data_IF_393252348327
#
_entry.id   IF_393252348327
#
_cell.length_a   1.000
_cell.length_b   1.000
_cell.length_c   1.000
_cell.angle_alpha   90.00
_cell.angle_beta   90.00
_cell.angle_gamma   90.00
#
_symmetry.space_group_name_H-M   'P 1'
#
loop_
_entity.id
_entity.type
_entity.pdbx_description
1 polymer ?
#
# COMPACT_ATOMS: atom_id res chain seq x y z
N UNK A 1 13.73 26.17 70.53
CA UNK A 1 12.76 25.84 70.26
C UNK A 1 12.46 26.45 68.80
N UNK A 2 13.29 25.34 67.46
CA UNK A 2 13.13 25.94 66.43
C UNK A 2 12.23 25.32 65.69
N UNK A 3 10.85 26.72 65.12
CA UNK A 3 10.12 26.06 64.30
C UNK A 3 9.67 27.85 63.48
N UNK A 4 10.64 27.79 62.80
CA UNK A 4 10.17 28.89 61.99
C UNK A 4 9.74 28.31 60.17
N UNK A 5 8.38 28.73 60.05
CA UNK A 5 7.98 28.17 58.65
C UNK A 5 8.48 28.72 57.63
N UNK A 6 9.79 28.28 57.34
CA UNK A 6 10.34 29.16 56.07
C UNK A 6 9.90 28.26 55.01
N UNK A 7 8.67 28.56 54.35
CA UNK A 7 7.93 28.08 52.91
C UNK A 7 8.66 28.44 52.09
N UNK A 8 9.09 27.86 50.58
CA UNK A 8 9.79 29.20 49.96
C UNK A 8 8.40 29.44 49.05
N UNK A 9 8.98 31.16 49.04
CA UNK A 9 8.04 31.87 48.01
C UNK A 9 7.52 31.11 46.82
N UNK A 10 6.31 30.81 46.64
CA UNK A 10 5.45 30.69 44.87
C UNK A 10 6.04 30.97 43.76
N UNK A 11 6.69 30.14 42.98
CA UNK A 11 7.25 30.08 42.08
C UNK A 11 6.82 31.29 40.63
N UNK A 12 5.18 31.92 40.86
CA UNK A 12 4.55 32.68 40.38
C UNK A 12 4.18 33.83 41.69
N UNK A 13 4.44 34.85 41.26
CA UNK A 13 4.12 35.67 42.29
C UNK A 13 2.38 36.40 41.99
N UNK A 14 1.23 36.03 40.88
CA UNK A 14 0.90 36.53 40.47
C UNK A 14 -0.32 34.87 40.58
N UNK A 15 0.00 33.69 40.80
CA UNK A 15 -0.56 32.65 40.92
C UNK A 15 -1.44 32.83 42.81
N UNK A 16 -2.49 33.49 42.30
CA UNK A 16 -3.41 33.99 44.24
C UNK A 16 -3.93 32.55 43.91
N UNK A 17 -3.48 31.45 44.28
CA UNK A 17 -3.65 30.22 45.22
C UNK A 17 -4.59 29.72 44.22
N UNK A 18 -4.96 29.60 43.11
CA UNK A 18 -5.99 28.98 41.78
C UNK A 18 -5.54 27.95 41.31
N UNK A 19 -5.92 27.15 41.56
CA UNK A 19 -5.50 25.81 40.39
C UNK A 19 -5.75 26.59 39.17
N UNK A 20 -4.68 26.50 37.69
CA UNK A 20 -4.71 26.64 36.56
C UNK A 20 -6.06 25.92 36.25
N UNK A 21 -6.90 26.67 35.42
CA UNK A 21 -7.97 26.25 34.83
C UNK A 21 -7.97 24.78 34.05
N UNK A 22 -7.81 23.97 33.97
CA UNK A 22 -7.94 22.49 33.24
C UNK A 22 -8.79 22.51 31.66
N UNK A 23 -8.09 23.39 31.28
CA UNK A 23 -8.42 23.45 29.64
C UNK A 23 -8.56 22.02 29.07
N UNK A 24 -9.08 21.48 28.30
CA UNK A 24 -9.27 20.42 27.50
C UNK A 24 -8.33 20.55 26.73
N UNK A 25 -7.44 19.47 26.08
CA UNK A 25 -6.25 19.40 25.02
C UNK A 25 -6.87 19.95 24.18
N UNK A 26 -6.43 20.89 23.45
CA UNK A 26 -6.84 21.25 21.82
C UNK A 26 -6.65 19.65 20.92
N UNK A 27 -7.50 19.62 20.21
CA UNK A 27 -7.68 18.22 19.54
C UNK A 27 -6.51 18.20 18.12
N UNK A 28 -5.40 17.73 18.71
CA UNK A 28 -3.89 17.51 17.90
C UNK A 28 -4.22 16.79 16.54
N UNK A 29 -4.40 17.90 16.12
CA UNK A 29 -4.23 17.89 14.19
C UNK A 29 -4.09 16.46 13.90
N UNK A 30 -4.27 15.23 13.44
CA UNK A 30 -4.02 14.03 12.95
C UNK A 30 -2.49 14.37 12.19
N UNK A 31 -1.70 13.38 12.73
CA UNK A 31 -0.09 13.39 12.54
C UNK A 31 0.07 12.96 10.84
N UNK A 32 -1.20 12.43 10.18
CA UNK A 32 -1.33 11.64 8.85
C UNK A 32 -2.28 12.44 7.67
N UNK A 33 -2.57 13.45 8.47
CA UNK A 33 -3.76 14.52 7.72
C UNK A 33 -3.09 15.63 6.83
N UNK A 34 -3.05 15.63 5.20
CA UNK A 34 -2.27 16.29 4.65
C UNK A 34 -3.37 17.54 3.73
N UNK A 35 -4.57 17.32 3.74
CA UNK A 35 -5.16 18.02 3.49
C UNK A 35 -5.26 18.24 1.48
N UNK A 36 -4.74 17.05 0.76
CA UNK A 36 -4.37 16.96 -0.24
C UNK A 36 -5.51 16.85 -1.17
N UNK A 37 -5.62 17.87 -2.30
CA UNK A 37 -6.89 17.47 -3.77
C UNK A 37 -6.42 15.85 -4.07
N UNK A 38 -7.73 15.73 -4.55
CA UNK A 38 -7.68 14.23 -5.21
C UNK A 38 -6.63 14.61 -6.66
N UNK A 39 -6.50 15.32 -7.25
CA UNK A 39 -5.56 15.97 -7.95
C UNK A 39 -3.74 15.93 -7.89
N UNK A 40 -3.81 15.72 -6.88
CA UNK A 40 -2.46 15.51 -6.55
C UNK A 40 -2.19 13.76 -6.76
N UNK A 41 -2.64 13.05 -7.10
CA UNK A 41 -2.50 11.95 -7.56
C UNK A 41 -2.02 12.00 -9.26
N UNK A 42 -2.18 12.81 -9.69
CA UNK A 42 -1.70 12.79 -11.39
C UNK A 42 -0.49 13.51 -11.06
N UNK A 43 -0.06 14.18 -10.23
CA UNK A 43 1.63 14.90 -9.64
C UNK A 43 2.03 13.77 -9.49
N UNK A 44 1.77 12.40 -8.69
CA UNK A 44 2.75 11.57 -8.43
C UNK A 44 2.88 10.92 -9.46
N UNK A 45 2.10 10.77 -10.46
CA UNK A 45 1.64 9.76 -11.58
C UNK A 45 3.09 10.00 -12.70
N UNK A 46 3.05 12.06 -12.64
CA UNK A 46 3.90 12.83 -12.89
C UNK A 46 5.59 12.60 -13.21
N UNK A 47 5.38 12.33 -11.58
CA UNK A 47 6.91 12.35 -10.88
C UNK A 47 7.56 10.89 -10.95
N UNK A 48 6.54 9.73 -11.53
CA UNK A 48 6.78 8.21 -11.27
C UNK A 48 7.27 7.88 -12.48
N UNK A 49 6.72 8.80 -13.89
CA UNK A 49 7.23 8.85 -15.12
C UNK A 49 8.12 9.79 -15.39
N UNK A 50 8.86 10.67 -14.77
CA UNK A 50 10.19 11.18 -14.57
C UNK A 50 11.15 10.30 -14.28
N UNK A 51 10.64 9.55 -13.32
CA UNK A 51 11.47 8.90 -12.79
C UNK A 51 11.97 7.13 -13.23
N UNK A 52 10.64 6.41 -14.69
CA UNK A 52 10.68 6.00 -15.34
C UNK A 52 12.13 6.40 -16.04
N UNK A 53 11.79 6.96 -17.11
CA UNK A 53 12.75 7.66 -18.11
C UNK A 53 13.86 8.30 -17.60
N UNK A 54 14.34 8.63 -15.98
CA UNK A 54 15.49 8.82 -15.52
C UNK A 54 16.69 7.56 -15.26
N UNK A 55 17.22 7.16 -16.30
CA UNK A 55 17.68 5.82 -16.32
C UNK A 55 16.80 4.15 -16.74
N UNK A 56 16.25 4.59 -17.96
CA UNK A 56 15.43 3.71 -18.24
C UNK A 56 15.21 2.45 -18.27
N UNK A 57 16.59 1.45 -18.29
CA UNK A 57 16.92 0.40 -18.46
C UNK A 57 17.18 -0.47 -17.46
N UNK A 58 16.78 -0.40 -16.27
CA UNK A 58 16.61 -0.84 -15.14
C UNK A 58 15.25 -0.97 -14.39
N UNK A 59 13.99 -0.13 -14.54
CA UNK A 59 13.04 0.13 -14.83
C UNK A 59 12.30 -0.58 -15.87
N UNK A 60 12.58 -0.54 -16.77
CA UNK A 60 12.26 -1.54 -17.67
C UNK A 60 12.09 -2.93 -17.97
N UNK A 61 13.74 -3.31 -17.12
CA UNK A 61 14.18 -4.70 -16.98
C UNK A 61 13.15 -5.42 -16.16
N UNK A 62 12.63 -4.27 -14.74
CA UNK A 62 12.18 -5.10 -13.74
C UNK A 62 11.15 -5.13 -14.55
N UNK A 63 10.39 -4.16 -15.01
CA UNK A 63 8.89 -4.34 -15.66
C UNK A 63 8.48 -5.34 -16.53
N UNK A 64 9.58 -6.09 -17.29
CA UNK A 64 9.89 -7.53 -17.93
C UNK A 64 9.64 -8.55 -17.33
N UNK A 65 10.72 -8.35 -16.21
CA UNK A 65 10.84 -9.49 -15.38
C UNK A 65 9.22 -9.80 -14.90
N UNK A 66 8.70 -8.65 -14.34
CA UNK A 66 7.05 -9.00 -13.32
C UNK A 66 5.98 -9.56 -14.87
N UNK A 67 6.33 -8.99 -15.81
CA UNK A 67 5.77 -9.61 -17.34
C UNK A 67 6.12 -10.96 -17.42
N UNK A 68 7.46 -11.11 -17.55
CA UNK A 68 7.44 -12.52 -18.23
C UNK A 68 7.23 -13.61 -16.78
N UNK A 69 7.59 -13.38 -15.21
CA UNK A 69 6.45 -14.20 -14.16
C UNK A 69 5.49 -14.44 -14.75
N UNK A 70 4.40 -13.00 -14.50
CA UNK A 70 2.64 -12.81 -14.69
C UNK A 70 2.61 -14.30 -15.89
N UNK A 71 3.04 -13.81 -17.43
CA UNK A 71 3.08 -14.62 -18.16
C UNK A 71 3.39 -16.20 -17.83
N UNK A 72 4.08 -16.48 -17.55
CA UNK A 72 4.94 -17.82 -16.66
C UNK A 72 3.83 -18.38 -15.69
N UNK A 73 3.01 -17.65 -15.12
CA UNK A 73 2.16 -18.44 -13.87
C UNK A 73 0.84 -18.48 -14.67
N UNK A 74 0.15 -17.91 -15.95
CA UNK A 74 -0.88 -18.03 -16.53
C UNK A 74 -0.61 -19.29 -17.24
N UNK A 75 0.82 -19.29 -17.87
CA UNK A 75 0.82 -20.39 -19.09
C UNK A 75 1.14 -22.00 -18.39
N UNK A 76 1.78 -21.51 -16.88
CA UNK A 76 1.16 -22.62 -15.69
C UNK A 76 -0.19 -22.87 -15.43
N UNK A 77 -0.90 -22.33 -15.27
CA UNK A 77 -2.25 -22.49 -15.05
C UNK A 77 -3.07 -23.35 -16.21
N UNK A 78 -2.89 -22.83 -17.31
CA UNK A 78 -3.71 -23.16 -18.23
C UNK A 78 -2.66 -24.61 -18.32
N UNK A 79 -0.99 -24.90 -18.12
CA UNK A 79 -0.75 -26.15 -18.33
C UNK A 79 -1.12 -27.28 -17.23
N UNK A 80 -1.58 -27.20 -16.76
CA UNK A 80 -1.99 -27.95 -14.99
C UNK A 80 -3.24 -28.06 -15.00
N UNK A 81 -3.98 -27.58 -15.90
CA UNK A 81 -5.62 -27.42 -15.84
C UNK A 81 -6.25 -26.77 -14.69
N UNK A 82 -5.35 -25.83 -14.07
CA UNK A 82 -5.65 -25.14 -13.18
C UNK A 82 -6.54 -23.51 -13.68
N UNK A 83 -7.29 -23.28 -14.26
CA UNK A 83 -7.93 -22.75 -15.44
C UNK A 83 -8.77 -21.43 -14.09
N UNK A 84 -9.43 -22.12 -13.57
CA UNK A 84 -10.01 -21.84 -12.66
C UNK A 84 -9.78 -20.75 -11.43
N UNK A 85 -7.95 -21.12 -11.58
CA UNK A 85 -7.41 -19.97 -10.57
C UNK A 85 -6.68 -19.21 -11.11
N UNK A 86 -7.18 -18.58 -12.49
CA UNK A 86 -6.63 -17.40 -12.89
C UNK A 86 -7.19 -15.92 -12.75
N UNK A 87 -8.45 -15.95 -12.04
CA UNK A 87 -9.34 -14.52 -11.83
C UNK A 87 -8.72 -14.45 -10.29
N UNK A 88 -8.43 -15.66 -9.45
CA UNK A 88 -7.40 -15.71 -8.10
C UNK A 88 -6.22 -15.14 -8.32
N UNK A 89 -5.52 -15.33 -9.40
CA UNK A 89 -4.00 -15.07 -9.54
C UNK A 89 -3.98 -13.61 -9.75
N UNK A 90 -5.17 -13.21 -10.77
CA UNK A 90 -4.70 -11.32 -11.25
C UNK A 90 -5.17 -10.93 -9.85
N UNK A 91 -6.08 -11.18 -8.91
CA UNK A 91 -6.57 -10.58 -7.97
C UNK A 91 -5.40 -10.51 -6.62
N UNK A 92 -4.89 -11.73 -6.47
CA UNK A 92 -3.39 -12.07 -5.67
C UNK A 92 -2.17 -11.26 -6.33
N UNK A 93 -1.87 -10.89 -7.71
CA UNK A 93 -1.28 -10.00 -8.24
C UNK A 93 -1.37 -8.52 -7.39
N UNK A 94 -2.81 -8.11 -7.52
CA UNK A 94 -3.24 -7.19 -7.07
C UNK A 94 -2.88 -6.23 -5.25
N UNK A 95 -3.31 -7.90 -4.53
CA UNK A 95 -2.68 -8.02 -3.08
C UNK A 95 -0.81 -7.34 -2.70
N UNK A 96 -0.15 -8.57 -3.56
CA UNK A 96 1.10 -8.53 -3.74
C UNK A 96 2.09 -7.91 -3.99
N UNK A 97 1.26 -7.23 -5.22
CA UNK A 97 1.97 -6.28 -6.62
C UNK A 97 2.82 -4.67 -5.35
N UNK A 98 2.51 -4.14 -3.97
CA UNK A 98 3.14 -3.09 -3.60
C UNK A 98 4.64 -3.72 -2.86
N UNK A 99 4.61 -5.51 -2.44
CA UNK A 99 5.66 -6.10 -1.91
C UNK A 99 6.58 -6.34 -3.25
N UNK A 100 6.49 -6.94 -4.61
CA UNK A 100 7.03 -6.90 -5.72
C UNK A 100 7.47 -5.66 -6.14
N UNK A 101 6.82 -4.37 -6.01
CA UNK A 101 7.21 -3.00 -6.20
C UNK A 101 8.40 -2.28 -5.52
N UNK A 102 9.07 -3.26 -4.31
CA UNK A 102 10.22 -2.89 -4.10
C UNK A 102 11.59 -2.43 -4.06
N UNK A 103 11.83 -3.34 -5.61
CA UNK A 103 13.09 -2.60 -6.17
C UNK A 103 12.73 -1.38 -6.98
N UNK A 104 11.57 -0.60 -7.17
CA UNK A 104 10.99 0.64 -8.14
C UNK A 104 11.00 1.55 -6.92
N UNK A 105 10.63 1.29 -5.70
CA UNK A 105 10.60 2.07 -4.48
C UNK A 105 12.24 2.75 -4.38
N UNK A 106 13.11 1.56 -4.03
CA UNK A 106 14.61 1.72 -4.31
C UNK A 106 15.51 2.48 -5.19
N UNK A 107 14.88 2.52 -6.52
CA UNK A 107 15.04 3.45 -7.17
C UNK A 107 14.90 5.05 -7.15
N UNK A 108 13.26 4.73 -6.70
CA UNK A 108 13.60 6.45 -6.79
C UNK A 108 13.60 6.90 -5.68
N UNK A 109 13.95 6.29 -4.46
CA UNK A 109 14.52 7.08 -2.96
C UNK A 109 16.14 6.81 -3.55
N UNK A 110 16.66 6.34 -4.45
CA UNK A 110 18.22 6.88 -4.51
C UNK A 110 18.25 8.12 -6.04
N UNK A 111 17.46 8.01 -6.63
CA UNK A 111 16.99 9.24 -7.42
C UNK A 111 16.81 10.38 -6.50
N UNK A 112 15.55 10.40 -5.52
CA UNK A 112 16.09 11.65 -4.13
C UNK A 112 17.42 12.01 -3.80
N UNK A 113 17.92 10.45 -3.34
CA UNK A 113 18.87 11.02 -2.82
C UNK A 113 20.21 11.50 -3.82
N UNK A 114 20.45 11.65 -4.90
CA UNK A 114 21.66 11.63 -5.50
C UNK A 114 22.25 10.27 -5.80
N UNK A 115 21.76 9.15 -4.73
CA UNK A 115 22.12 8.23 -5.03
C UNK A 115 22.76 7.12 -6.39
N UNK A 116 23.91 6.53 -6.91
CA UNK A 116 23.84 5.80 -8.27
C UNK A 116 23.07 4.89 -8.37
N UNK A 117 22.07 4.64 -9.33
CA UNK A 117 21.17 3.65 -9.56
C UNK A 117 21.77 2.72 -10.57
N UNK A 118 21.04 1.57 -9.97
CA UNK A 118 21.32 0.17 -10.60
C UNK A 118 20.59 -0.71 -10.59
N UNK A 119 20.45 -1.95 -11.46
CA UNK A 119 19.83 -3.32 -11.42
C UNK A 119 19.87 -3.41 -9.89
N UNK A 120 21.36 -3.92 -9.92
CA UNK A 120 21.70 -4.94 -8.85
C UNK A 120 21.34 -4.52 -7.08
N UNK A 121 20.95 -3.34 -7.33
CA UNK A 121 20.02 -2.62 -6.02
C UNK A 121 18.88 -2.63 -5.68
N UNK A 122 17.91 -2.83 -6.90
CA UNK A 122 16.80 -3.15 -7.12
C UNK A 122 16.13 -4.42 -7.00
N UNK A 123 17.10 -5.23 -7.32
CA UNK A 123 16.78 -7.01 -7.20
C UNK A 123 17.15 -7.32 -5.87
N UNK A 124 18.23 -6.73 -4.98
CA UNK A 124 18.75 -6.89 -4.30
C UNK A 124 18.31 -6.02 -3.08
N UNK A 125 16.95 -5.47 -2.87
CA UNK A 125 16.73 -4.49 -1.65
C UNK A 125 16.64 -5.07 -0.05
N UNK A 126 17.49 -4.28 0.01
CA UNK A 126 17.61 -4.35 1.76
C UNK A 126 16.46 -4.01 2.40
N UNK A 127 15.86 -4.38 3.11
CA UNK A 127 14.69 -3.34 4.11
C UNK A 127 15.81 -3.05 5.56
N UNK A 128 15.42 -2.13 5.69
CA UNK A 128 15.72 -1.89 6.85
C UNK A 128 15.33 -2.23 8.65
N UNK A 129 14.12 -2.96 8.06
CA UNK A 129 13.25 -3.80 8.96
C UNK A 129 13.42 -5.26 9.42
N UNK A 130 14.57 -5.52 8.48
CA UNK A 130 14.83 -6.90 8.63
C UNK A 130 13.60 -7.80 8.23
N UNK A 131 13.39 -9.06 8.92
CA UNK A 131 12.64 -10.12 8.63
C UNK A 131 11.10 -9.63 8.90
N UNK A 132 10.83 -7.89 9.05
CA UNK A 132 9.39 -7.54 9.20
C UNK A 132 8.83 -7.64 7.29
N UNK A 133 9.60 -8.07 6.43
CA UNK A 133 8.65 -7.94 5.12
C UNK A 133 8.61 -9.10 5.09
N UNK A 134 8.96 -10.13 5.67
CA UNK A 134 8.81 -11.15 5.13
C UNK A 134 7.12 -11.90 6.12
N UNK A 135 7.49 -10.85 7.47
CA UNK A 135 5.61 -11.20 8.38
C UNK A 135 4.29 -10.36 7.67
N UNK A 136 4.89 -9.18 6.80
CA UNK A 136 4.27 -8.39 6.03
C UNK A 136 3.78 -9.69 5.19
N UNK A 137 4.37 -9.68 4.12
CA UNK A 137 4.07 -11.15 3.44
C UNK A 137 3.04 -12.26 3.49
N UNK A 138 3.65 -12.37 4.56
CA UNK A 138 2.72 -13.66 5.42
C UNK A 138 1.20 -13.12 5.81
N UNK A 139 1.14 -12.49 6.35
CA UNK A 139 -0.57 -11.02 6.68
C UNK A 139 -1.07 -10.80 5.41
N UNK A 140 -0.09 -10.31 4.12
CA UNK A 140 -1.35 -10.72 2.76
C UNK A 140 -1.29 -11.34 2.48
N UNK A 141 -0.57 -12.53 2.50
CA UNK A 141 -1.28 -13.73 2.48
C UNK A 141 -2.64 -14.74 2.63
N UNK A 142 -2.52 -13.99 4.19
CA UNK A 142 -3.12 -14.30 5.07
C UNK A 142 -4.73 -13.70 4.34
N UNK A 143 -4.58 -12.40 4.23
CA UNK A 143 -5.75 -11.86 3.48
C UNK A 143 -5.98 -12.36 2.05
N UNK A 144 -4.96 -12.55 1.32
CA UNK A 144 -5.81 -12.91 0.16
C UNK A 144 -5.99 -14.58 0.34
N UNK A 145 -5.97 -15.52 0.93
CA UNK A 145 -6.55 -16.59 1.14
C UNK A 145 -8.17 -16.69 2.18
N UNK A 146 -8.16 -15.50 2.85
CA UNK A 146 -9.63 -15.23 3.05
C UNK A 146 -10.20 -14.59 1.93
N UNK A 147 -9.19 -13.74 1.10
CA UNK A 147 -10.49 -13.21 -0.04
C UNK A 147 -10.71 -14.63 -0.66
N UNK A 148 -9.97 -15.57 -1.30
CA UNK A 148 -10.01 -16.76 -1.65
C UNK A 148 -11.23 -17.46 -1.57
N UNK A 149 -11.45 -17.63 0.15
CA UNK A 149 -12.71 -17.86 0.64
C UNK A 149 -13.91 -17.42 0.15
N UNK A 150 -14.18 -16.19 0.32
CA UNK A 150 -14.77 -15.51 -0.10
C UNK A 150 -15.32 -15.64 -1.25
N UNK A 151 -14.48 -15.81 -1.76
CA UNK A 151 -14.88 -15.81 -3.89
C UNK A 151 -15.15 -17.01 -4.49
N UNK A 152 -14.98 -18.14 -3.23
CA UNK A 152 -15.91 -19.82 -3.15
C UNK A 152 -16.90 -19.36 -2.79
N UNK A 153 -17.27 -19.15 -1.33
CA UNK A 153 -18.52 -18.48 -0.74
C UNK A 153 -19.36 -17.88 -1.67
N UNK A 154 -18.93 -17.31 -2.11
CA UNK A 154 -20.03 -15.99 -3.14
C UNK A 154 -20.65 -17.18 -4.34
N UNK A 155 -19.75 -17.64 -5.23
CA UNK A 155 -19.51 -18.42 -6.04
C UNK A 155 -20.38 -19.46 -5.73
N UNK A 156 -20.24 -20.49 -4.83
CA UNK A 156 -21.38 -21.17 -4.23
C UNK A 156 -22.55 -20.82 -3.75
N UNK A 157 -22.80 -19.34 -3.29
CA UNK A 157 -24.02 -19.03 -2.95
C UNK A 157 -25.26 -18.88 -4.23
N UNK A 158 -24.41 -18.62 -5.31
CA UNK A 158 -25.21 -18.51 -6.96
C UNK A 158 -25.55 -19.41 -7.41
N UNK A 159 -24.31 -20.38 -7.45
CA UNK A 159 -24.44 -21.70 -8.42
C UNK A 159 -24.39 -23.03 -7.53
N UNK A 160 -24.29 -22.73 -6.42
CA UNK A 160 -24.53 -24.13 -5.12
C UNK A 160 -23.15 -24.93 -5.35
N UNK A 161 -23.52 -26.22 -5.00
CA UNK A 161 -21.94 -27.04 -5.24
C UNK A 161 -21.79 -27.53 -6.73
N UNK A 162 -21.76 -26.55 -7.51
CA UNK A 162 -21.58 -26.77 -8.98
C UNK A 162 -20.36 -26.72 -9.18
N UNK A 163 -19.66 -27.79 -9.73
CA UNK A 163 -17.98 -27.27 -10.72
C UNK A 163 -17.96 -26.29 -11.38
N UNK A 164 -16.91 -25.70 -11.45
CA UNK A 164 -16.36 -24.69 -11.77
C UNK A 164 -16.52 -25.12 -13.76
N UNK A 165 -17.36 -24.54 -14.57
CA UNK A 165 -17.68 -25.02 -15.68
C UNK A 165 -16.00 -24.64 -16.38
N UNK A 166 -15.17 -24.14 -16.22
CA UNK A 166 -14.06 -23.81 -16.97
C UNK A 166 -14.40 -22.54 -17.55
N UNK A 167 -12.52 -21.64 -18.08
CA UNK A 167 -12.86 -20.55 -18.71
C UNK A 167 -13.59 -20.47 -20.39
N UNK A 168 -13.68 -21.45 -20.90
CA UNK A 168 -14.89 -21.20 -22.08
C UNK A 168 -16.50 -20.92 -21.59
N UNK A 169 -16.86 -21.61 -20.79
CA UNK A 169 -18.18 -21.88 -20.61
C UNK A 169 -18.39 -20.77 -19.41
N UNK A 170 -17.56 -19.98 -18.41
CA UNK A 170 -17.35 -19.10 -17.88
C UNK A 170 -18.20 -17.48 -17.85
N UNK A 171 -17.97 -17.21 -19.03
CA UNK A 171 -17.93 -16.12 -20.30
C UNK A 171 -19.20 -16.03 -20.17
N UNK A 172 -19.66 -16.58 -21.44
CA UNK A 172 -21.15 -16.65 -21.15
C UNK A 172 -21.89 -16.77 -20.27
N UNK A 173 -21.72 -17.86 -19.25
CA UNK A 173 -22.60 -17.61 -18.02
C UNK A 173 -22.72 -16.75 -17.55
N UNK A 174 -21.76 -15.63 -16.89
CA UNK A 174 -21.52 -14.75 -16.56
C UNK A 174 -22.29 -13.61 -17.20
N UNK A 175 -22.24 -13.19 -18.25
CA UNK A 175 -22.16 -12.29 -19.00
C UNK A 175 -24.05 -12.51 -19.78
N UNK A 176 -24.51 -13.68 -20.02
CA UNK A 176 -25.63 -13.83 -20.82
C UNK A 176 -26.75 -14.30 -19.83
N UNK A 177 -26.39 -14.52 -18.97
CA UNK A 177 -27.56 -14.90 -17.27
C UNK A 177 -27.63 -13.62 -16.30
N UNK A 178 -29.05 -13.69 -15.66
CA UNK A 178 -29.59 -13.36 -15.03
C UNK A 178 -28.46 -12.77 -13.72
N UNK A 179 -28.12 -14.56 -13.23
CA UNK A 179 -27.71 -15.16 -12.37
C UNK A 179 -26.24 -14.68 -12.06
N UNK A 180 -25.54 -14.74 -13.64
CA UNK A 180 -24.04 -14.42 -13.76
C UNK A 180 -24.37 -12.45 -13.83
N UNK A 181 -24.96 -11.77 -13.90
CA UNK A 181 -25.02 -10.64 -13.71
C UNK A 181 -24.92 -10.43 -11.73
N UNK A 182 -25.88 -10.74 -10.78
CA UNK A 182 -26.17 -10.85 -9.88
C UNK A 182 -24.89 -11.08 -9.28
N UNK A 183 -23.80 -12.33 -9.61
CA UNK A 183 -22.54 -12.96 -9.00
C UNK A 183 -21.68 -11.47 -9.28
N UNK A 184 -21.25 -10.96 -10.69
CA UNK A 184 -20.65 -10.36 -11.16
C UNK A 184 -20.94 -8.65 -9.81
N UNK A 185 -22.15 -8.27 -9.92
CA UNK A 185 -22.19 -7.46 -8.95
C UNK A 185 -21.24 -7.12 -7.44
N UNK A 186 -22.04 -8.37 -6.47
CA UNK A 186 -21.65 -8.90 -5.50
C UNK A 186 -20.11 -9.25 -5.33
N UNK A 187 -20.06 -10.00 -6.56
CA UNK A 187 -18.37 -10.68 -6.46
C UNK A 187 -17.51 -9.44 -6.55
N UNK A 188 -17.85 -8.12 -7.48
CA UNK A 188 -17.06 -6.95 -7.53
C UNK A 188 -17.46 -6.34 -6.69
N UNK A 189 -18.34 -5.82 -5.80
CA UNK A 189 -18.31 -5.22 -4.73
C UNK A 189 -17.41 -5.51 -3.30
N UNK A 190 -17.65 -7.19 -2.95
CA UNK A 190 -16.62 -7.84 -1.91
C UNK A 190 -15.18 -8.02 -2.56
N UNK A 191 -14.76 -8.50 -4.03
CA UNK A 191 -13.43 -7.73 -4.41
C UNK A 191 -12.98 -6.31 -4.39
N UNK A 192 -13.97 -5.54 -4.82
CA UNK A 192 -13.45 -3.86 -4.42
C UNK A 192 -12.99 -3.58 -3.01
N UNK A 193 -13.88 -4.39 -1.77
CA UNK A 193 -13.56 -4.27 -0.38
C UNK A 193 -12.10 -4.64 -0.17
N UNK A 194 -11.93 -5.85 -0.92
CA UNK A 194 -10.75 -6.73 -0.07
C UNK A 194 -9.57 -6.04 -0.58
N UNK A 195 -9.57 -5.71 -2.37
CA UNK A 195 -8.64 -4.58 -3.36
C UNK A 195 -8.89 -3.49 -2.20
N UNK A 196 -9.56 -2.80 -1.77
CA UNK A 196 -9.83 -1.46 -1.49
C UNK A 196 -8.68 -1.48 0.45
N UNK A 197 -9.05 -2.90 1.07
CA UNK A 197 -8.55 -3.13 2.10
C UNK A 197 -6.99 -3.50 2.21
N UNK A 198 -6.34 -3.91 1.29
CA UNK A 198 -5.62 -5.01 0.62
C UNK A 198 -4.54 -3.57 0.19
N UNK A 199 -4.93 -2.62 -0.13
CA UNK A 199 -4.05 -1.79 -0.82
C UNK A 199 -3.98 -0.29 0.00
N UNK A 200 -4.98 -0.51 0.99
CA UNK A 200 -4.84 0.79 2.28
C UNK A 200 -3.56 0.41 3.31
N UNK A 201 -3.55 -0.94 3.46
CA UNK A 201 -3.02 -1.52 4.65
C UNK A 201 -1.16 -1.77 3.94
N UNK A 202 -1.22 -1.78 2.72
CA UNK A 202 -0.04 -1.82 1.47
C UNK A 202 0.95 -0.85 1.03
N UNK A 203 0.34 -0.05 0.23
CA UNK A 203 0.43 0.92 -0.41
C UNK A 203 1.53 1.66 0.16
N UNK A 204 1.97 2.09 1.68
CA UNK A 204 3.03 2.85 2.31
C UNK A 204 3.74 1.51 3.19
N UNK A 205 2.94 0.54 3.59
CA UNK A 205 3.65 -0.16 4.75
C UNK A 205 5.22 -0.89 4.05
N UNK A 206 5.01 -0.97 2.74
CA UNK A 206 6.45 -1.69 1.90
C UNK A 206 7.12 -0.71 2.08
N UNK A 207 7.20 1.00 1.58
CA UNK A 207 8.11 2.07 1.49
C UNK A 207 8.66 2.10 2.88
N UNK A 208 7.55 2.24 3.91
CA UNK A 208 8.52 2.82 5.09
C UNK A 208 9.51 1.32 5.90
N UNK A 209 8.91 0.22 5.51
CA UNK A 209 10.40 -1.26 5.93
C UNK A 209 10.79 -0.74 4.96
N UNK A 210 11.20 -0.12 3.70
CA UNK A 210 12.26 -0.06 3.22
C UNK A 210 13.84 1.31 3.65
N UNK A 211 12.55 2.58 4.07
CA UNK A 211 13.22 3.52 5.10
C UNK A 211 13.50 3.50 6.12
N UNK A 212 12.77 2.68 6.92
CA UNK A 212 12.36 3.29 8.59
C UNK A 212 12.87 1.64 9.25
N UNK A 213 13.14 1.56 10.55
CA UNK A 213 12.97 0.68 11.80
C UNK A 213 11.85 0.31 11.77
N UNK A 214 11.38 -0.08 11.19
CA UNK A 214 9.41 -0.52 12.16
C UNK A 214 9.43 -1.66 11.51
N UNK A 215 8.20 -2.37 12.20
CA UNK A 215 7.63 -3.70 12.50
C UNK A 215 6.58 -3.63 11.31
N UNK A 216 6.40 -5.21 10.86
CA UNK A 216 5.50 -5.20 10.10
C UNK A 216 3.74 -4.59 10.42
N UNK A 217 3.36 -4.79 11.26
CA UNK A 217 1.82 -4.36 12.09
C UNK A 217 1.67 -3.24 12.52
N UNK A 218 2.56 -2.36 12.76
CA UNK A 218 2.78 -0.77 13.11
C UNK A 218 3.23 -0.54 11.24
N UNK A 219 3.73 -1.14 10.41
CA UNK A 219 3.77 -0.26 9.12
C UNK A 219 2.16 -0.48 8.57
N UNK A 220 1.91 -1.79 8.62
CA UNK A 220 0.41 -2.22 8.05
C UNK A 220 -0.42 -1.50 8.54
N UNK A 221 -0.63 -1.27 10.19
CA UNK A 221 -1.34 0.09 10.53
C UNK A 221 -1.49 1.44 10.08
N UNK A 222 -0.17 1.56 10.16
CA UNK A 222 0.37 3.54 9.66
C UNK A 222 -0.23 3.44 8.39
N UNK A 223 -0.06 2.71 7.11
CA UNK A 223 -0.53 2.62 5.98
C UNK A 223 -2.04 2.80 6.06
N UNK A 224 -2.13 2.21 6.69
CA UNK A 224 -4.31 2.47 6.77
C UNK A 224 -4.61 3.88 7.30
N UNK A 225 -3.89 4.05 8.45
CA UNK A 225 -4.22 5.31 9.07
C UNK A 225 -3.54 6.33 8.26
N UNK A 226 -2.53 6.41 7.21
CA UNK A 226 -2.53 7.47 6.38
C UNK A 226 -3.34 7.09 5.05
N UNK A 227 -4.45 6.43 4.69
CA UNK A 227 -4.93 6.24 4.05
C UNK A 227 -6.14 7.05 4.25
N UNK A 228 -6.40 6.50 5.42
CA UNK A 228 -7.69 6.60 5.88
C UNK A 228 -7.88 8.13 5.98
N UNK A 229 -6.44 9.42 6.28
CA UNK A 229 -6.40 10.27 6.87
C UNK A 229 -6.77 10.89 5.46
N UNK A 230 -6.76 10.62 4.46
CA UNK A 230 -6.32 11.35 2.89
C UNK A 230 -7.02 10.48 2.16
N UNK A 231 -8.66 9.48 2.47
CA UNK A 231 -9.23 9.27 1.43
C UNK A 231 -9.84 9.40 0.21
N UNK A 232 -9.90 11.13 -0.23
CA UNK A 232 -10.31 11.80 -1.08
C UNK A 232 -9.02 11.66 -1.76
N UNK A 233 -7.88 11.82 -2.26
CA UNK A 233 -6.88 11.61 -2.91
C UNK A 233 -6.55 9.94 -3.23
N UNK A 234 -6.24 8.93 -1.65
CA UNK A 234 -6.09 7.71 -2.18
C UNK A 234 -7.07 7.19 -3.10
N UNK A 235 -8.89 7.19 -2.69
CA UNK A 235 -9.38 6.55 -3.96
C UNK A 235 -9.17 6.89 -5.49
N UNK A 236 -8.84 8.53 -5.40
CA UNK A 236 -8.27 8.80 -6.91
C UNK A 236 -7.12 7.80 -7.21
N UNK A 237 -6.06 7.76 -6.21
CA UNK A 237 -5.07 6.96 -6.33
C UNK A 237 -5.24 5.49 -7.06
N UNK A 238 -6.01 5.00 -6.09
CA UNK A 238 -6.38 3.52 -6.07
C UNK A 238 -7.37 3.43 -7.54
N UNK A 239 -8.15 4.94 -8.09
CA UNK A 239 -8.76 4.22 -9.62
C UNK A 239 -7.69 4.16 -10.32
N UNK A 240 -6.81 5.11 -10.41
CA UNK A 240 -5.68 5.03 -11.14
C UNK A 240 -4.68 4.02 -11.49
N UNK A 241 -4.66 3.22 -10.26
CA UNK A 241 -3.83 1.81 -10.32
C UNK A 241 -5.15 0.51 -10.94
N UNK A 242 -6.51 1.18 -10.34
CA UNK A 242 -7.53 -0.07 -11.58
C UNK A 242 -7.26 0.13 -12.63
N UNK A 243 -7.66 1.28 -13.27
CA UNK A 243 -7.62 1.46 -15.02
C UNK A 243 -6.31 1.26 -15.22
N UNK A 244 -5.35 1.39 -14.61
CA UNK A 244 -3.70 1.01 -15.66
C UNK A 244 -3.93 -0.65 -15.39
N UNK A 245 -4.16 -0.94 -14.14
CA UNK A 245 -4.19 -2.58 -14.12
C UNK A 245 -5.33 -3.11 -14.99
N UNK A 246 -6.32 -2.71 -15.67
CA UNK A 246 -7.77 -2.95 -16.85
C UNK A 246 -6.75 -3.08 -18.24
N UNK A 247 -5.86 -1.50 -18.43
CA UNK A 247 -4.96 -1.42 -19.21
C UNK A 247 -4.03 -2.92 -19.76
N UNK A 248 -3.31 -3.08 -18.70
CA UNK A 248 -2.29 -4.54 -19.16
C UNK A 248 -2.84 -5.64 -19.47
N UNK A 249 -4.56 -6.22 -18.90
CA UNK A 249 -5.41 -6.96 -18.86
C UNK A 249 -5.81 -6.99 -20.38
N UNK A 250 -5.98 -5.67 -20.81
CA UNK A 250 -6.69 -5.99 -22.32
C UNK A 250 -5.37 -5.81 -23.21
N UNK A 251 -4.03 -5.31 -22.72
CA UNK A 251 -2.62 -5.90 -23.64
C UNK A 251 -2.06 -7.29 -22.98
N UNK A 252 -3.03 -8.40 -22.75
CA UNK A 252 -2.63 -9.55 -22.26
C UNK A 252 -1.14 -9.53 -21.47
N UNK A 253 -1.16 -8.75 -20.45
CA UNK A 253 -0.04 -8.30 -19.67
C UNK A 253 1.12 -7.41 -20.73
N UNK A 254 1.33 -7.16 -21.50
CA UNK A 254 2.44 -6.26 -22.26
C UNK A 254 2.30 -5.05 -21.76
N UNK A 255 1.04 -4.52 -21.15
CA UNK A 255 1.53 -3.22 -20.43
C UNK A 255 2.05 -3.21 -19.04
N UNK A 256 1.88 -4.76 -18.11
CA UNK A 256 2.74 -4.19 -17.07
C UNK A 256 4.51 -3.10 -17.56
N UNK A 257 4.78 -3.92 -18.08
CA UNK A 257 6.44 -3.47 -18.73
C UNK A 257 6.36 -2.36 -18.33
N UNK A 258 5.86 -1.35 -19.16
CA UNK A 258 5.84 0.39 -18.95
C UNK A 258 5.02 0.52 -17.40
N UNK A 259 3.57 0.33 -16.94
CA UNK A 259 2.68 0.36 -16.16
C UNK A 259 3.29 -0.19 -14.74
N UNK A 260 3.93 -1.32 -14.49
CA UNK A 260 4.62 -1.33 -13.35
C UNK A 260 5.12 -0.76 -12.64
N UNK A 261 6.56 -0.77 -13.38
CA UNK A 261 7.80 0.23 -13.15
C UNK A 261 7.17 2.04 -13.06
N UNK A 262 5.94 2.34 -13.81
CA UNK A 262 5.14 3.76 -13.46
C UNK A 262 4.65 3.63 -12.27
N UNK A 263 3.64 2.93 -11.74
CA UNK A 263 3.00 2.75 -10.49
C UNK A 263 4.24 2.58 -9.38
N UNK A 264 4.64 1.93 -9.43
CA UNK A 264 5.99 2.01 -8.30
C UNK A 264 6.70 3.28 -8.10
N UNK A 265 6.99 4.02 -9.05
CA UNK A 265 7.73 5.18 -8.97
C UNK A 265 6.73 5.87 -8.56
N UNK A 266 5.73 6.03 -8.77
CA UNK A 266 4.58 7.13 -8.52
C UNK A 266 4.15 6.36 -6.73
N UNK A 267 4.30 5.56 -6.75
CA UNK A 267 3.68 5.32 -5.44
C UNK A 267 4.60 5.40 -4.18
N UNK A 268 6.00 5.16 -4.28
CA UNK A 268 6.95 6.41 -3.71
C UNK A 268 6.99 7.80 -3.03
N UNK A 269 6.44 8.71 -4.81
CA UNK A 269 6.47 9.99 -4.73
C UNK A 269 5.26 10.44 -3.79
N UNK A 270 3.96 9.24 -3.75
CA UNK A 270 2.78 9.59 -2.95
C UNK A 270 2.98 8.98 -1.45
N UNK A 271 4.04 8.27 -1.01
CA UNK A 271 4.34 7.82 -0.06
C UNK A 271 5.10 8.96 0.81
N UNK A 272 6.21 9.48 0.29
CA UNK A 272 6.77 11.26 0.75
C UNK A 272 5.85 12.05 0.78
N UNK A 273 5.18 12.27 0.02
CA UNK A 273 4.43 13.19 -0.20
C UNK A 273 3.45 13.46 1.25
N UNK A 274 3.00 12.17 1.87
CA UNK A 274 1.70 11.79 3.20
C UNK A 274 2.47 11.76 4.30
N UNK A 275 3.90 10.84 3.59
CA UNK A 275 5.19 11.02 5.21
C UNK A 275 6.07 11.78 5.18
N UNK A 276 5.87 13.20 5.45
CA UNK A 276 6.71 14.07 6.09
C UNK A 276 7.46 13.69 7.42
N UNK A 277 8.76 14.07 7.01
CA UNK A 277 9.90 14.02 8.19
C UNK A 277 9.81 14.04 9.03
N UNK A 278 8.38 14.94 9.82
CA UNK A 278 8.37 15.33 10.94
C UNK A 278 8.06 14.36 12.35
N UNK A 279 8.17 12.88 12.08
CA UNK A 279 8.41 12.43 13.12
C UNK A 279 9.20 11.88 13.66
N UNK A 280 10.36 12.06 12.59
CA UNK A 280 11.88 12.11 13.38
C UNK A 280 11.86 13.50 14.53
N UNK A 281 11.72 14.21 13.70
CA UNK A 281 11.80 15.84 14.46
C UNK A 281 11.26 15.60 15.84
N UNK A 282 9.71 14.78 15.66
CA UNK A 282 8.83 14.98 17.20
C UNK A 282 9.27 13.50 17.96
N UNK A 283 9.64 12.50 17.37
CA UNK A 283 10.43 11.84 18.43
C UNK A 283 12.00 12.69 19.39
N UNK A 284 12.21 13.14 18.48
CA UNK A 284 14.09 13.96 19.41
C UNK A 284 13.04 15.25 19.70
N UNK A 285 11.87 15.75 20.07
CA UNK A 285 10.99 16.70 21.02
C UNK A 285 10.59 16.23 21.77
N UNK A 286 10.38 14.73 21.78
CA UNK A 286 9.47 13.65 23.28
C UNK A 286 10.76 13.86 24.30
N UNK A 287 11.69 13.08 23.48
CA UNK A 287 13.12 12.53 24.40
C UNK A 287 13.76 13.54 25.49
N UNK A 288 13.07 14.20 26.65
CA UNK A 288 13.27 14.53 27.70
C UNK A 288 14.96 14.47 28.20
N UNK A 289 15.86 13.52 27.46
CA UNK A 289 17.60 13.35 27.80
C UNK A 289 17.73 12.79 26.28
N UNK A 290 18.30 13.18 25.71
CA UNK A 290 19.08 13.31 24.40
C UNK A 290 20.01 11.91 24.73
N UNK A 291 20.44 11.21 23.93
CA UNK A 291 21.59 10.10 24.14
C UNK A 291 23.13 10.69 23.56
N UNK A 292 23.68 10.63 24.24
CA UNK A 292 24.81 11.15 24.20
C UNK A 292 26.07 10.69 22.68
#
# INVERSE_FOLDING_TARGET
MLSQNNAPPPDNPHAGGVIPKVVPPLARPSSHARDLPWRTAFTWLRAGWRDLWTHPLPSLIYGLGVFLVSVAVVWFLFHLNFDYALFPALAGFMVVGPLIAGGLYEKSRRLEAGEPVGLGPMLFVRLRSGGAGVFMGVMLLGLFLLWMRAAVLIYALFFGMVAFPGTEEIVPMLLLTPTGWALLLVASAVGALFAAFSFAISVFAFPMLLTERTDALSALGISMAMVWNNLGVMIAWGAIVVVLFVLCLLTAGLGLILVFPLLGHATWHCYRAIRSDDAAAHEDDRMFIRPA
#
